data_IF_519774961190
#
_entry.id   IF_519774961190
#
_cell.length_a   1.000
_cell.length_b   1.000
_cell.length_c   1.000
_cell.angle_alpha   90.00
_cell.angle_beta   90.00
_cell.angle_gamma   90.00
#
_symmetry.space_group_name_H-M   'P 1'
#
loop_
_entity.id
_entity.type
_entity.pdbx_description
1 polymer ?
#
# COMPACT_ATOMS: atom_id res chain seq x y z
N UNK A 1 -4.68 -18.43 -16.71
CA UNK A 1 -5.99 -18.53 -15.02
C UNK A 1 -4.69 -19.39 -13.90
N UNK A 2 -4.72 -18.52 -13.37
CA UNK A 2 -4.28 -18.43 -11.70
C UNK A 2 -3.78 -20.04 -11.94
N UNK A 3 -3.02 -21.03 -11.51
CA UNK A 3 -3.46 -22.54 -10.93
C UNK A 3 -3.76 -22.01 -9.78
N UNK A 4 -4.43 -23.39 -9.11
CA UNK A 4 -4.95 -23.39 -7.67
C UNK A 4 -6.23 -22.90 -7.57
N UNK A 5 -7.35 -22.20 -8.53
CA UNK A 5 -8.23 -21.79 -8.21
C UNK A 5 -9.88 -23.16 -8.39
N UNK A 6 -10.22 -23.25 -7.11
CA UNK A 6 -11.57 -24.32 -6.76
C UNK A 6 -12.41 -23.83 -8.53
N UNK A 7 -12.57 -22.61 -8.47
CA UNK A 7 -13.77 -22.41 -9.30
C UNK A 7 -12.96 -21.09 -10.19
N UNK A 8 -13.59 -20.83 -11.39
CA UNK A 8 -13.22 -20.17 -12.46
C UNK A 8 -13.22 -18.37 -11.89
N UNK A 9 -11.68 -17.95 -11.63
CA UNK A 9 -11.98 -16.72 -11.00
C UNK A 9 -12.61 -15.52 -11.45
N UNK A 10 -13.35 -15.59 -12.67
CA UNK A 10 -13.63 -14.73 -13.76
C UNK A 10 -15.74 -15.29 -13.60
N UNK A 11 -15.97 -16.39 -12.64
CA UNK A 11 -17.12 -16.56 -12.83
C UNK A 11 -17.28 -16.98 -11.05
N UNK A 12 -18.31 -15.89 -10.93
CA UNK A 12 -18.37 -15.45 -9.58
C UNK A 12 -19.15 -16.24 -8.91
N UNK A 13 -18.97 -17.56 -7.83
CA UNK A 13 -19.82 -18.09 -6.73
C UNK A 13 -20.68 -17.79 -5.86
N UNK A 14 -21.30 -17.87 -5.10
CA UNK A 14 -22.16 -17.39 -4.00
C UNK A 14 -22.29 -19.14 -3.29
N UNK A 15 -21.42 -19.00 -1.79
CA UNK A 15 -21.95 -20.07 -1.29
C UNK A 15 -21.67 -20.07 -0.03
N UNK A 16 -22.02 -20.29 1.10
CA UNK A 16 -22.01 -20.19 2.96
C UNK A 16 -21.86 -19.00 3.44
N UNK A 17 -22.37 -17.63 2.26
CA UNK A 17 -22.78 -16.58 2.92
C UNK A 17 -21.47 -15.88 1.97
N UNK A 18 -20.53 -16.23 1.50
CA UNK A 18 -19.30 -15.78 0.46
C UNK A 18 -19.56 -15.87 -0.76
N UNK A 19 -19.19 -14.64 -1.29
CA UNK A 19 -19.02 -14.87 -2.75
C UNK A 19 -18.16 -14.94 -3.22
N UNK A 20 -17.59 -15.83 -3.56
CA UNK A 20 -15.84 -16.14 -4.53
C UNK A 20 -15.94 -15.69 -5.82
N UNK A 21 -14.35 -15.28 -5.96
CA UNK A 21 -13.94 -15.09 -7.49
C UNK A 21 -13.29 -13.48 -7.13
N UNK A 22 -12.10 -13.56 -8.33
CA UNK A 22 -11.27 -12.36 -8.37
C UNK A 22 -12.08 -11.07 -8.45
N UNK A 23 -10.97 -10.32 -7.24
CA UNK A 23 -11.45 -8.25 -7.29
C UNK A 23 -12.91 -8.59 -6.57
N UNK A 24 -13.62 -9.85 -5.94
CA UNK A 24 -15.10 -9.51 -5.19
C UNK A 24 -14.69 -8.93 -3.78
N UNK A 25 -13.30 -8.92 -3.25
CA UNK A 25 -12.78 -8.51 -2.08
C UNK A 25 -11.72 -6.85 -2.62
N UNK A 26 -10.92 -7.16 -3.16
CA UNK A 26 -10.05 -5.90 -4.00
C UNK A 26 -10.78 -5.56 -5.12
N UNK A 27 -11.22 -4.68 -5.30
CA UNK A 27 -11.98 -4.07 -4.72
C UNK A 27 -13.31 -3.53 -5.20
N UNK A 28 -13.72 -4.66 -6.11
CA UNK A 28 -15.14 -4.55 -6.72
C UNK A 28 -16.03 -5.30 -5.88
N UNK A 29 -16.05 -5.14 -4.52
CA UNK A 29 -16.95 -5.57 -3.84
C UNK A 29 -17.69 -3.86 -3.45
N UNK A 30 -16.25 -3.12 -2.64
CA UNK A 30 -16.54 -1.80 -2.11
C UNK A 30 -17.10 -1.15 -3.08
N UNK A 31 -16.66 -1.15 -4.52
CA UNK A 31 -16.86 -0.13 -5.38
C UNK A 31 -18.64 -1.11 -5.38
N UNK A 32 -19.10 -1.73 -5.73
CA UNK A 32 -20.49 -1.97 -6.17
C UNK A 32 -21.32 -1.81 -5.00
N UNK A 33 -20.70 -1.67 -3.34
CA UNK A 33 -21.41 -1.48 -2.77
C UNK A 33 -21.45 0.03 -2.39
N UNK A 34 -20.89 0.70 -2.87
CA UNK A 34 -20.90 2.80 -3.21
C UNK A 34 -22.50 2.62 -4.06
N UNK A 35 -22.29 1.76 -5.26
CA UNK A 35 -23.77 1.87 -6.20
C UNK A 35 -24.80 1.81 -5.61
N UNK A 36 -25.07 0.40 -5.04
CA UNK A 36 -25.74 -0.16 -4.37
C UNK A 36 -26.37 1.07 -3.35
N UNK A 37 -25.38 1.70 -2.65
CA UNK A 37 -26.12 2.29 -1.48
C UNK A 37 -26.79 3.70 -2.05
N UNK A 38 -26.53 4.27 -3.28
CA UNK A 38 -26.96 5.25 -4.09
C UNK A 38 -28.49 5.04 -4.52
N UNK A 39 -27.94 3.63 -5.29
CA UNK A 39 -29.45 2.80 -5.56
C UNK A 39 -30.28 2.51 -4.32
N UNK A 40 -30.23 2.01 -3.24
CA UNK A 40 -30.98 2.11 -2.05
C UNK A 40 -31.55 3.43 -1.75
N UNK A 41 -30.96 4.46 -1.84
CA UNK A 41 -31.44 5.70 -1.31
C UNK A 41 -32.54 6.28 -2.48
N UNK A 42 -32.35 5.70 -3.76
CA UNK A 42 -33.40 6.25 -4.99
C UNK A 42 -34.37 5.40 -4.88
N UNK A 43 -34.66 3.62 -4.16
CA UNK A 43 -35.63 3.33 -4.78
C UNK A 43 -36.24 3.05 -3.16
N UNK A 44 -35.39 3.85 -2.08
CA UNK A 44 -36.38 4.26 -1.06
C UNK A 44 -37.05 5.67 -0.80
N UNK A 45 -37.15 6.73 -2.19
CA UNK A 45 -37.32 7.72 -2.28
C UNK A 45 -36.75 9.17 -1.39
N UNK A 46 -35.49 8.59 -1.77
CA UNK A 46 -34.74 9.72 -0.64
C UNK A 46 -33.93 10.81 -1.47
N UNK A 47 -34.32 11.69 -1.43
CA UNK A 47 -33.63 13.24 -2.49
C UNK A 47 -31.97 12.37 -1.73
N UNK A 48 -31.05 13.59 -3.01
CA UNK A 48 -29.91 13.03 -2.61
C UNK A 48 -29.11 14.59 -1.88
N UNK A 49 -28.97 15.01 -0.75
CA UNK A 49 -28.75 16.27 -0.35
C UNK A 49 -27.36 16.89 -1.14
N UNK A 50 -26.81 16.02 -1.71
CA UNK A 50 -25.01 16.72 -2.62
C UNK A 50 -25.26 16.12 -3.71
N UNK A 51 -24.24 15.82 -4.55
CA UNK A 51 -23.95 15.26 -5.84
C UNK A 51 -23.15 13.97 -5.13
N UNK A 52 -23.18 13.18 -5.49
CA UNK A 52 -22.21 11.65 -5.18
C UNK A 52 -21.99 11.41 -6.83
N UNK A 53 -20.22 11.12 -6.35
CA UNK A 53 -19.32 11.20 -7.98
C UNK A 53 -18.81 9.46 -7.39
N UNK A 54 -18.89 8.13 -8.10
CA UNK A 54 -17.89 7.19 -8.10
C UNK A 54 -17.57 7.14 -9.07
N UNK A 55 -16.04 6.77 -8.92
CA UNK A 55 -14.96 6.53 -9.66
C UNK A 55 -14.25 5.02 -9.84
N UNK A 56 -15.12 4.39 -10.74
CA UNK A 56 -14.38 3.53 -11.44
C UNK A 56 -13.42 3.86 -12.52
N UNK A 57 -12.33 3.27 -11.52
CA UNK A 57 -10.58 3.51 -12.33
C UNK A 57 -10.03 2.10 -12.81
N UNK A 58 -8.90 2.37 -13.61
CA UNK A 58 -8.14 1.32 -13.56
C UNK A 58 -6.98 1.55 -13.48
N UNK A 59 -6.01 0.55 -13.45
CA UNK A 59 -4.78 -0.11 -12.93
C UNK A 59 -4.18 0.75 -11.96
N UNK A 60 -5.15 0.34 -10.33
CA UNK A 60 -4.95 0.87 -9.27
C UNK A 60 -3.46 0.04 -8.70
N UNK A 61 -3.50 -1.38 -8.88
CA UNK A 61 -2.29 -2.53 -8.50
C UNK A 61 -1.21 -1.94 -9.26
N UNK A 62 -0.86 -1.25 -10.44
CA UNK A 62 0.18 -0.83 -10.87
C UNK A 62 0.38 0.70 -11.30
N UNK A 63 0.21 1.20 -9.67
CA UNK A 63 0.39 2.42 -9.95
C UNK A 63 -0.51 3.66 -9.55
N UNK A 64 -1.84 3.35 -9.79
CA UNK A 64 -2.96 4.21 -9.96
C UNK A 64 -3.14 5.33 -10.52
N UNK A 65 -3.12 4.93 -11.92
CA UNK A 65 -3.10 5.93 -12.99
C UNK A 65 -4.25 6.50 -13.64
N UNK A 66 -5.23 5.27 -13.22
CA UNK A 66 -6.72 5.77 -13.16
C UNK A 66 -7.06 7.22 -12.14
N UNK A 67 -6.89 6.42 -10.95
CA UNK A 67 -6.92 7.96 -10.03
C UNK A 67 -6.33 9.08 -10.62
N UNK A 68 -5.11 8.66 -10.60
CA UNK A 68 -4.11 10.01 -11.27
C UNK A 68 -4.91 10.95 -12.33
N UNK A 69 -5.17 10.04 -13.30
CA UNK A 69 -6.28 11.23 -14.50
C UNK A 69 -7.22 11.67 -14.06
N UNK A 70 -7.95 10.75 -13.56
CA UNK A 70 -9.46 11.93 -12.58
C UNK A 70 -8.72 12.55 -11.67
N UNK A 71 -8.00 12.78 -11.18
CA UNK A 71 -7.20 14.45 -9.80
C UNK A 71 -6.81 15.11 -11.16
N UNK A 72 -6.12 14.91 -11.89
CA UNK A 72 -5.53 15.82 -12.87
C UNK A 72 -6.23 16.76 -13.83
N UNK A 73 -7.85 15.66 -14.15
CA UNK A 73 -8.82 16.59 -15.30
C UNK A 73 -9.32 17.29 -13.71
N UNK A 74 -8.98 17.69 -13.06
CA UNK A 74 -9.77 19.08 -11.27
C UNK A 74 -10.98 17.69 -11.11
N UNK A 75 -11.24 16.56 -10.94
CA UNK A 75 -12.04 16.35 -10.26
C UNK A 75 -12.13 16.10 -8.49
N UNK A 76 -12.69 16.66 -8.23
CA UNK A 76 -12.63 16.79 -6.55
C UNK A 76 -14.07 16.61 -5.40
N UNK A 77 -13.97 16.62 -4.92
CA UNK A 77 -15.03 16.47 -3.83
C UNK A 77 -14.75 16.92 -2.21
N UNK A 78 -15.52 17.62 -1.36
CA UNK A 78 -15.69 17.72 -0.05
C UNK A 78 -15.55 16.80 0.81
N UNK A 79 -15.48 15.33 0.60
CA UNK A 79 -15.27 14.26 1.13
C UNK A 79 -15.19 12.94 -0.21
N UNK A 80 -14.08 12.35 0.56
CA UNK A 80 -13.59 10.80 -0.63
C UNK A 80 -13.77 9.60 0.76
N UNK A 81 -14.26 8.50 0.11
CA UNK A 81 -14.42 7.23 0.40
C UNK A 81 -13.03 6.48 -0.64
N UNK A 82 -12.24 5.78 -0.05
CA UNK A 82 -11.83 4.80 -1.08
C UNK A 82 -12.39 3.38 -0.33
N UNK A 83 -12.96 2.96 -1.71
CA UNK A 83 -13.90 1.63 -1.15
C UNK A 83 -13.20 0.10 -0.96
N UNK A 84 -11.68 0.28 -0.29
CA UNK A 84 -10.66 -1.23 -0.13
C UNK A 84 -11.19 -1.43 1.22
N UNK A 85 -10.69 -3.15 0.60
CA UNK A 85 -11.18 -4.06 2.40
C UNK A 85 -10.26 -3.41 3.63
N UNK A 86 -10.83 -3.19 4.52
CA UNK A 86 -10.80 -2.98 5.61
C UNK A 86 -10.85 -3.47 6.81
N UNK A 87 -11.57 -5.00 6.74
CA UNK A 87 -11.41 -5.86 7.65
C UNK A 87 -12.81 -5.06 8.87
N UNK A 88 -13.78 -4.14 8.43
CA UNK A 88 -14.54 -3.44 8.84
C UNK A 88 -14.00 -2.35 10.08
N UNK A 89 -12.80 -2.34 9.34
CA UNK A 89 -11.87 -0.90 10.50
C UNK A 89 -12.30 0.59 9.51
N UNK A 90 -12.13 1.86 9.95
CA UNK A 90 -11.73 2.99 9.23
C UNK A 90 -10.74 3.26 9.43
N UNK A 91 -9.79 3.10 8.14
CA UNK A 91 -8.42 3.43 7.82
C UNK A 91 -8.46 5.21 8.01
N UNK A 92 -7.28 5.64 8.44
CA UNK A 92 -7.16 6.94 7.81
C UNK A 92 -5.68 7.66 7.99
N UNK A 93 -4.39 5.88 7.64
CA UNK A 93 -3.61 6.21 7.43
C UNK A 93 -2.92 5.38 6.70
N UNK A 94 -2.15 5.04 5.65
CA UNK A 94 -1.51 3.96 4.89
C UNK A 94 0.28 4.44 5.11
N UNK A 95 1.23 3.51 5.01
CA UNK A 95 2.69 3.97 4.77
C UNK A 95 3.24 4.32 2.84
N UNK A 96 4.26 4.63 2.90
CA UNK A 96 4.64 5.26 1.69
C UNK A 96 5.60 4.30 1.50
N UNK A 97 6.22 4.25 0.72
CA UNK A 97 7.21 2.91 0.02
C UNK A 97 8.01 3.32 -1.06
N UNK A 98 9.25 2.84 -0.73
CA UNK A 98 10.14 3.43 -2.13
C UNK A 98 10.96 2.16 -2.40
N UNK A 99 10.65 0.99 -3.47
CA UNK A 99 11.58 0.14 -4.27
C UNK A 99 13.14 0.48 -4.58
N UNK A 100 13.70 0.17 -3.86
CA UNK A 100 15.21 0.23 -4.70
C UNK A 100 16.20 -1.22 -5.42
N UNK A 101 16.56 -1.07 -5.93
CA UNK A 101 18.38 -1.55 -6.37
C UNK A 101 18.98 -1.73 -6.39
N UNK A 102 19.98 -2.25 -5.77
CA UNK A 102 21.50 -1.89 -5.57
C UNK A 102 22.56 -3.04 -6.43
N UNK A 103 23.23 -2.68 -7.57
CA UNK A 103 23.68 -3.53 -7.78
C UNK A 103 24.96 -3.61 -7.43
N UNK A 104 26.28 -4.48 -7.41
CA UNK A 104 27.44 -4.60 -6.90
C UNK A 104 28.44 -5.07 -8.17
N UNK A 105 29.82 -4.46 -7.89
CA UNK A 105 30.74 -5.20 -8.81
C UNK A 105 31.44 -5.49 -7.79
N UNK A 106 31.96 -7.15 -8.76
CA UNK A 106 33.07 -7.37 -8.19
C UNK A 106 34.23 -7.73 -9.00
N UNK A 107 34.95 -8.43 -8.72
CA UNK A 107 36.30 -9.23 -9.67
C UNK A 107 36.22 -10.65 -9.54
N UNK A 108 35.87 -11.48 -10.64
CA UNK A 108 35.44 -13.23 -10.79
C UNK A 108 36.86 -13.54 -10.61
N UNK A 109 37.40 -14.89 -10.03
CA UNK A 109 38.50 -15.61 -9.90
C UNK A 109 37.92 -17.09 -9.67
N UNK A 110 38.57 -18.14 -9.77
CA UNK A 110 38.62 -19.24 -9.20
C UNK A 110 38.86 -19.20 -7.65
N UNK A 111 38.04 -20.03 -7.19
CA UNK A 111 37.64 -19.70 -5.21
C UNK A 111 38.91 -20.15 -4.74
N UNK A 112 40.21 -21.10 -5.28
CA UNK A 112 41.30 -21.31 -4.97
C UNK A 112 42.33 -20.50 -4.94
N UNK A 113 41.85 -19.09 -5.46
CA UNK A 113 42.78 -18.21 -6.07
C UNK A 113 42.05 -17.23 -5.41
N UNK A 114 41.30 -17.42 -4.09
CA UNK A 114 40.44 -15.82 -4.07
C UNK A 114 40.96 -14.52 -3.21
N UNK A 115 42.20 -14.64 -2.92
CA UNK A 115 43.22 -13.78 -3.20
C UNK A 115 43.62 -12.37 -4.05
N UNK A 116 43.03 -12.93 -5.28
CA UNK A 116 43.26 -12.44 -6.68
C UNK A 116 41.74 -11.55 -7.10
N UNK A 117 40.64 -12.02 -6.62
CA UNK A 117 39.20 -11.78 -6.64
C UNK A 117 39.18 -10.99 -5.35
N UNK A 118 37.69 -10.39 -5.57
CA UNK A 118 36.64 -9.42 -4.56
C UNK A 118 35.14 -10.01 -5.49
N UNK A 119 34.96 -10.73 -4.18
CA UNK A 119 33.30 -10.98 -4.01
C UNK A 119 32.26 -10.24 -4.14
N UNK A 120 31.40 -9.86 -5.02
CA UNK A 120 30.30 -8.56 -5.01
C UNK A 120 29.80 -9.00 -4.17
N UNK A 121 29.10 -10.61 -3.88
CA UNK A 121 28.03 -11.19 -2.49
C UNK A 121 28.68 -10.57 -1.40
N UNK A 122 30.03 -10.59 -0.83
CA UNK A 122 30.50 -10.53 0.35
C UNK A 122 30.38 -8.82 0.30
N UNK A 123 30.44 -7.82 -0.21
CA UNK A 123 29.94 -6.38 -0.35
C UNK A 123 28.99 -6.05 -0.44
N UNK A 124 27.72 -7.11 -0.92
CA UNK A 124 26.22 -7.02 -0.75
C UNK A 124 26.05 -6.92 0.94
N UNK A 125 26.80 -7.80 1.36
CA UNK A 125 26.19 -8.32 2.76
C UNK A 125 26.72 -7.01 3.35
N UNK A 126 27.75 -6.56 3.20
CA UNK A 126 28.09 -5.39 4.02
C UNK A 126 27.62 -4.20 3.93
N UNK A 127 26.62 -3.91 3.10
CA UNK A 127 25.93 -2.79 3.01
C UNK A 127 24.39 -3.38 3.31
N UNK A 128 24.21 -4.45 3.34
CA UNK A 128 22.66 -5.05 3.75
C UNK A 128 22.88 -4.92 5.50
N UNK A 129 24.24 -5.46 5.95
CA UNK A 129 24.24 -4.96 7.69
C UNK A 129 23.94 -3.73 7.62
N UNK A 130 24.50 -2.81 7.17
CA UNK A 130 24.41 -0.89 7.39
C UNK A 130 23.14 -0.74 7.57
N UNK A 131 22.13 -0.87 6.37
CA UNK A 131 20.71 -0.98 5.98
C UNK A 131 19.64 -1.38 7.45
N UNK A 132 20.06 -2.93 8.02
CA UNK A 132 19.51 -3.25 8.87
C UNK A 132 19.66 -2.37 9.88
N UNK A 133 21.12 -2.05 10.23
CA UNK A 133 21.70 -1.08 11.29
C UNK A 133 20.25 0.16 11.07
N UNK A 134 20.39 1.06 9.85
CA UNK A 134 19.57 1.82 9.56
C UNK A 134 18.07 1.69 9.89
N UNK A 135 17.07 0.28 9.81
CA UNK A 135 16.02 -0.25 9.82
C UNK A 135 15.64 -0.25 11.48
N UNK A 136 16.48 -0.73 12.09
CA UNK A 136 16.86 -0.97 13.36
C UNK A 136 16.75 0.21 14.62
N UNK A 137 17.56 1.50 13.92
CA UNK A 137 16.84 2.83 14.32
C UNK A 137 15.85 3.57 14.17
N UNK A 138 15.22 3.12 12.97
CA UNK A 138 13.98 3.44 12.85
C UNK A 138 13.06 3.03 13.82
N UNK A 139 12.92 1.57 13.66
CA UNK A 139 12.45 0.46 15.22
C UNK A 139 12.08 1.07 16.30
N UNK A 140 13.19 1.94 16.59
CA UNK A 140 13.73 2.24 18.21
C UNK A 140 12.62 3.45 18.10
N UNK A 141 13.39 4.57 17.18
CA UNK A 141 13.24 6.11 17.49
C UNK A 141 11.55 6.13 16.95
N UNK A 142 11.13 5.52 15.73
CA UNK A 142 9.99 6.34 15.01
C UNK A 142 8.51 5.84 15.75
N UNK A 143 7.30 6.23 16.32
CA UNK A 143 6.55 5.75 16.50
C UNK A 143 5.18 6.63 16.24
N UNK A 144 4.04 5.89 15.36
CA UNK A 144 2.94 6.46 15.04
C UNK A 144 1.95 5.62 16.17
N UNK A 145 0.80 6.54 15.95
CA UNK A 145 -0.34 6.01 16.29
C UNK A 145 -1.36 4.90 15.89
N UNK A 146 -1.35 5.01 14.45
CA UNK A 146 -2.22 4.32 13.80
C UNK A 146 -1.20 3.00 12.75
N UNK A 147 0.09 3.37 12.70
CA UNK A 147 1.49 2.77 12.08
C UNK A 147 2.35 1.85 12.48
N UNK A 148 2.50 1.04 11.93
CA UNK A 148 4.06 0.67 12.49
C UNK A 148 5.00 1.53 11.73
N UNK A 149 6.12 1.07 12.90
CA UNK A 149 7.62 1.76 12.59
C UNK A 149 7.76 1.29 11.12
N UNK A 150 8.71 1.77 10.40
CA UNK A 150 8.94 1.76 9.02
C UNK A 150 9.75 0.56 9.08
N UNK A 151 9.91 0.02 7.64
CA UNK A 151 10.73 -1.36 7.63
C UNK A 151 11.35 -1.41 6.58
N UNK A 152 12.33 -2.28 6.49
CA UNK A 152 12.85 -2.42 4.88
C UNK A 152 13.10 -4.19 4.60
N UNK A 153 12.64 -4.35 3.80
CA UNK A 153 12.99 -5.63 3.26
C UNK A 153 13.92 -5.87 2.30
N UNK A 154 14.44 -6.84 2.47
CA UNK A 154 15.30 -7.24 1.43
C UNK A 154 14.73 -8.77 0.64
N UNK A 155 14.13 -8.30 -0.24
CA UNK A 155 13.23 -9.51 -1.28
C UNK A 155 13.38 -10.05 -2.31
N UNK A 156 14.70 -9.94 -2.86
CA UNK A 156 15.64 -10.44 -3.72
C UNK A 156 17.05 -10.07 -3.68
N UNK A 157 17.93 -11.03 -3.69
CA UNK A 157 19.28 -11.17 -3.98
C UNK A 157 19.32 -12.04 -4.98
N UNK A 158 20.15 -11.51 -6.07
CA UNK A 158 21.19 -12.41 -7.00
C UNK A 158 22.56 -11.98 -6.83
N UNK A 159 23.07 -13.44 -7.04
CA UNK A 159 24.87 -12.86 -7.95
C UNK A 159 25.70 -14.50 -7.34
N UNK A 160 26.48 -14.74 -8.50
CA UNK A 160 27.49 -15.72 -8.11
C UNK A 160 27.21 -16.97 -9.44
N UNK A 161 27.95 -17.87 -9.31
CA UNK A 161 27.49 -18.66 -10.84
C UNK A 161 27.98 -20.06 -10.42
N UNK A 162 28.91 -20.00 -9.51
CA UNK A 162 28.82 -21.55 -9.06
C UNK A 162 29.82 -21.34 -7.24
N UNK A 163 29.99 -22.80 -6.72
CA UNK A 163 30.40 -22.21 -5.69
C UNK A 163 32.10 -22.45 -5.89
N UNK A 164 32.55 -22.65 -6.64
CA UNK A 164 34.54 -22.94 -6.93
C UNK A 164 34.31 -21.41 -7.70
N UNK A 165 33.57 -20.39 -7.87
CA UNK A 165 34.12 -18.63 -8.98
C UNK A 165 33.91 -17.72 -7.69
N UNK A 166 34.74 -17.09 -7.81
CA UNK A 166 34.14 -15.81 -6.66
C UNK A 166 33.57 -14.55 -7.33
N UNK A 167 32.09 -14.62 -7.12
CA UNK A 167 31.46 -13.75 -7.45
C UNK A 167 31.75 -12.40 -8.33
N UNK A 168 31.80 -11.97 -9.58
CA UNK A 168 32.11 -10.76 -10.19
C UNK A 168 30.80 -9.62 -10.27
N UNK A 169 29.65 -10.31 -9.44
CA UNK A 169 28.60 -9.49 -9.84
C UNK A 169 27.45 -10.05 -8.73
N UNK A 170 26.71 -9.12 -8.43
CA UNK A 170 25.62 -9.32 -6.94
C UNK A 170 24.66 -8.05 -6.87
N UNK A 171 23.51 -8.19 -7.32
CA UNK A 171 22.41 -7.26 -6.94
C UNK A 171 21.50 -7.57 -5.93
N UNK A 172 20.87 -6.72 -5.31
CA UNK A 172 19.62 -7.08 -4.26
C UNK A 172 18.32 -6.01 -4.29
N UNK A 173 17.05 -6.55 -4.26
CA UNK A 173 16.08 -5.34 -4.00
C UNK A 173 15.29 -5.51 -3.05
N UNK A 174 15.08 -4.05 -2.54
CA UNK A 174 14.33 -3.76 -1.47
C UNK A 174 13.45 -2.85 -1.22
N UNK A 175 11.98 -3.14 -0.48
CA UNK A 175 11.20 -1.96 -0.29
C UNK A 175 11.27 -1.86 1.09
N UNK A 176 11.56 -0.23 1.34
CA UNK A 176 11.28 0.41 2.75
C UNK A 176 9.66 1.17 2.49
N UNK A 177 9.22 0.71 3.57
CA UNK A 177 7.87 1.34 3.80
C UNK A 177 8.32 2.73 4.74
N UNK A 178 7.42 3.95 4.83
CA UNK A 178 7.65 4.74 6.09
C UNK A 178 6.29 5.53 6.02
N UNK A 179 6.52 5.94 7.10
CA UNK A 179 5.15 6.65 7.81
C UNK A 179 5.19 7.68 7.46
N UNK A 180 4.43 8.57 6.93
CA UNK A 180 3.84 9.43 5.71
C UNK A 180 4.14 10.91 6.73
N UNK A 181 3.81 10.88 7.63
CA UNK A 181 4.36 12.16 8.83
C UNK A 181 5.34 12.64 9.43
N UNK A 182 5.86 11.52 9.73
CA UNK A 182 7.12 11.34 10.31
C UNK A 182 8.67 11.84 8.96
N UNK A 183 8.46 10.83 8.54
CA UNK A 183 9.15 10.64 6.93
C UNK A 183 8.63 11.08 5.77
N UNK A 184 9.23 11.41 4.76
CA UNK A 184 9.25 11.73 3.03
C UNK A 184 9.79 10.57 2.25
N UNK A 185 9.70 10.44 1.16
CA UNK A 185 10.24 9.83 0.39
C UNK A 185 11.70 10.22 -0.05
N UNK A 186 12.30 11.64 -0.06
CA UNK A 186 13.43 12.00 -0.18
C UNK A 186 14.23 11.58 1.25
N UNK A 187 13.68 11.51 2.74
CA UNK A 187 14.25 11.85 3.68
C UNK A 187 14.76 10.40 3.55
N UNK A 188 13.78 9.39 2.86
CA UNK A 188 14.08 7.88 2.68
C UNK A 188 15.09 7.55 2.03
N UNK A 189 15.38 8.32 0.82
CA UNK A 189 15.74 7.78 -0.24
C UNK A 189 17.74 8.73 0.04
N UNK A 190 17.45 9.87 0.44
CA UNK A 190 18.55 10.24 1.24
C UNK A 190 19.76 9.28 2.32
N UNK A 191 18.79 9.32 3.45
CA UNK A 191 19.20 8.49 4.51
C UNK A 191 19.17 6.98 3.91
N UNK A 192 18.75 6.31 2.23
CA UNK A 192 19.40 5.06 2.07
C UNK A 192 20.73 5.14 1.73
N UNK A 193 20.82 6.15 0.57
CA UNK A 193 22.00 6.44 0.12
C UNK A 193 23.37 6.86 0.99
N UNK A 194 22.67 7.61 2.17
CA UNK A 194 24.08 7.95 3.02
C UNK A 194 24.38 6.54 3.16
N UNK A 195 23.70 5.67 3.53
CA UNK A 195 23.85 4.61 4.47
C UNK A 195 25.10 3.60 3.50
N UNK A 196 24.58 3.54 2.04
CA UNK A 196 25.27 2.97 0.66
C UNK A 196 26.44 3.37 0.91
N UNK A 197 26.74 4.86 0.62
CA UNK A 197 27.91 5.34 0.36
C UNK A 197 28.30 5.17 1.32
N UNK A 198 28.08 5.40 2.89
CA UNK A 198 29.17 5.32 4.23
C UNK A 198 30.15 3.98 3.81
N UNK A 199 29.31 3.06 3.55
CA UNK A 199 29.62 1.74 4.01
C UNK A 199 30.99 1.57 2.91
N UNK A 200 30.53 1.99 1.67
CA UNK A 200 31.52 2.20 0.53
C UNK A 200 32.60 2.81 0.41
N UNK A 201 32.18 3.51 1.05
CA UNK A 201 33.97 4.89 1.40
C UNK A 201 34.77 3.91 3.12
N UNK A 202 34.15 2.91 3.14
CA UNK A 202 35.14 2.16 4.16
C UNK A 202 35.36 0.84 3.59
N UNK A 203 35.32 0.64 2.25
CA UNK A 203 36.00 -0.81 1.82
C UNK A 203 36.74 -0.25 0.45
N UNK A 204 37.89 -0.36 0.22
CA UNK A 204 39.14 0.23 -0.48
C UNK A 204 38.62 -0.37 -2.19
N UNK A 205 37.78 -1.38 -2.00
CA UNK A 205 37.15 -1.65 -3.53
C UNK A 205 35.83 -1.06 -3.71
N UNK A 206 34.65 -0.54 -2.66
CA UNK A 206 33.69 0.16 -3.14
C UNK A 206 34.03 1.37 -3.48
N UNK A 207 34.78 1.76 -2.96
CA UNK A 207 35.33 3.33 -2.65
C UNK A 207 36.03 3.52 -4.46
N UNK A 208 36.58 2.83 -4.78
CA UNK A 208 36.97 2.89 -6.25
C UNK A 208 35.42 2.31 -7.31
N UNK A 209 35.12 1.04 -7.16
CA UNK A 209 33.83 0.75 -7.68
C UNK A 209 32.35 1.09 -6.35
N UNK A 210 31.72 1.88 -7.12
CA UNK A 210 30.79 2.01 -5.55
C UNK A 210 29.20 1.49 -6.69
N UNK A 211 28.61 1.15 -5.63
CA UNK A 211 27.45 0.13 -5.84
C UNK A 211 26.25 1.32 -6.42
N UNK A 212 25.65 0.70 -7.74
CA UNK A 212 25.02 1.47 -8.04
C UNK A 212 23.36 1.47 -7.59
N UNK A 213 22.78 2.44 -6.96
CA UNK A 213 21.83 2.98 -6.70
C UNK A 213 20.58 2.84 -7.46
N UNK A 214 19.36 2.10 -7.43
CA UNK A 214 18.09 2.54 -8.91
C UNK A 214 16.97 2.83 -8.34
N UNK A 215 16.11 3.54 -8.02
CA UNK A 215 14.57 3.13 -7.78
C UNK A 215 13.54 2.69 -9.21
N UNK A 216 12.89 1.87 -8.90
CA UNK A 216 12.16 1.21 -9.90
C UNK A 216 10.81 1.93 -9.44
N UNK A 217 10.65 1.85 -8.30
CA UNK A 217 8.49 2.29 -8.14
C UNK A 217 8.81 3.08 -7.05
N UNK A 218 7.90 3.90 -6.66
CA UNK A 218 7.53 4.63 -4.88
C UNK A 218 6.32 4.77 -4.99
N UNK A 219 5.70 4.92 -4.00
CA UNK A 219 4.36 5.51 -3.43
C UNK A 219 4.58 6.34 -2.14
N UNK A 220 3.80 7.75 -2.29
CA UNK A 220 3.55 8.23 -1.42
C UNK A 220 2.60 7.68 -0.12
N UNK A 221 2.89 7.59 1.50
CA UNK A 221 1.69 7.64 2.05
C UNK A 221 0.72 8.53 2.25
N UNK A 222 -0.56 8.07 3.13
CA UNK A 222 -1.51 8.80 3.36
C UNK A 222 -1.96 8.76 4.34
N UNK A 223 -2.17 9.99 4.85
CA UNK A 223 -2.86 10.27 6.28
C UNK A 223 -4.25 11.42 6.44
N UNK A 224 -4.96 10.93 7.33
CA UNK A 224 -6.18 12.13 7.97
C UNK A 224 -6.58 12.22 8.91
N UNK A 225 -6.58 13.47 9.34
CA UNK A 225 -6.33 14.08 10.47
C UNK A 225 -7.71 13.36 11.35
N UNK A 226 -7.96 12.89 12.57
CA UNK A 226 -9.00 12.01 13.18
C UNK A 226 -10.04 13.27 13.80
N UNK A 227 -10.08 14.27 13.82
CA UNK A 227 -10.67 15.40 14.15
C UNK A 227 -11.65 16.15 13.06
N UNK A 228 -11.25 15.34 11.85
CA UNK A 228 -11.82 15.77 10.53
C UNK A 228 -13.72 16.03 10.68
N UNK A 229 -14.64 16.56 10.23
CA UNK A 229 -15.68 16.59 10.15
C UNK A 229 -16.34 15.68 9.38
N UNK A 230 -15.19 14.86 8.05
CA UNK A 230 -15.57 13.54 7.79
C UNK A 230 -15.75 12.80 8.67
N UNK A 231 -14.60 11.90 9.45
CA UNK A 231 -14.34 11.47 10.41
C UNK A 231 -15.66 11.11 11.30
N UNK A 232 -15.75 11.86 11.78
CA UNK A 232 -16.97 11.88 13.29
C UNK A 232 -17.93 11.22 12.30
N UNK A 233 -18.47 12.47 11.24
CA UNK A 233 -19.71 12.12 10.19
C UNK A 233 -19.44 10.29 9.79
N UNK A 234 -18.36 10.02 9.43
CA UNK A 234 -18.63 8.75 9.47
C UNK A 234 -18.96 7.73 10.01
N UNK A 235 -17.90 8.12 11.90
CA UNK A 235 -18.11 7.16 12.87
C UNK A 235 -19.70 7.43 13.55
N UNK A 236 -20.49 8.56 13.24
CA UNK A 236 -21.72 8.56 13.50
C UNK A 236 -22.85 7.77 12.75
N UNK A 237 -22.61 7.82 11.55
CA UNK A 237 -23.07 6.96 10.02
C UNK A 237 -23.08 5.15 10.50
N UNK A 238 -21.78 5.14 10.74
CA UNK A 238 -21.03 3.56 10.87
C UNK A 238 -21.99 3.20 12.72
N UNK A 239 -22.45 4.45 13.42
CA UNK A 239 -23.18 3.66 14.44
C UNK A 239 -24.98 3.83 14.50
N UNK A 240 -24.90 4.52 13.57
CA UNK A 240 -26.44 4.53 12.89
C UNK A 240 -26.60 3.15 12.16
N UNK A 241 -25.32 3.17 11.58
CA UNK A 241 -26.31 1.95 9.85
C UNK A 241 -26.00 0.69 11.07
N UNK A 242 -25.28 0.19 11.95
CA UNK A 242 -24.63 -1.03 12.39
C UNK A 242 -24.96 -1.39 13.66
N UNK A 243 -25.11 -0.32 14.88
CA UNK A 243 -25.23 -0.08 16.40
C UNK A 243 -24.14 -0.37 16.84
N UNK A 244 -23.19 -0.37 16.47
CA UNK A 244 -21.69 -0.43 17.07
C UNK A 244 -20.96 0.60 16.14
N UNK A 245 -19.46 0.55 17.52
CA UNK A 245 -18.78 1.72 17.17
C UNK A 245 -17.49 0.84 15.69
N UNK A 246 -17.35 1.46 14.91
CA UNK A 246 -16.10 1.49 14.23
C UNK A 246 -14.15 1.72 14.62
N UNK A 247 -13.69 0.72 14.58
CA UNK A 247 -12.21 1.03 15.26
C UNK A 247 -11.59 1.94 14.37
N UNK A 248 -10.80 2.71 14.52
CA UNK A 248 -9.90 3.26 13.53
C UNK A 248 -8.09 3.07 13.37
N UNK A 249 -8.32 2.58 12.39
CA UNK A 249 -6.58 2.22 12.45
C UNK A 249 -5.85 2.73 11.18
N UNK A 250 -4.45 1.82 10.87
CA UNK A 250 -3.72 1.98 9.78
C UNK A 250 -3.43 1.17 9.16
N UNK A 251 -3.56 1.16 7.78
CA UNK A 251 -3.04 0.12 6.45
C UNK A 251 -1.78 0.05 6.13
N UNK A 252 -1.25 -1.21 6.56
CA UNK A 252 0.04 -1.63 5.65
C UNK A 252 0.01 -1.21 4.44
N UNK A 253 -0.82 -1.42 4.34
CA UNK A 253 -1.22 -1.58 2.28
C UNK A 253 -0.96 0.03 1.78
N UNK A 254 -0.40 0.35 0.83
CA UNK A 254 -0.88 1.48 0.13
C UNK A 254 -1.85 1.61 -0.94
N UNK A 255 -2.61 2.27 -1.30
CA UNK A 255 -3.76 2.64 -2.05
C UNK A 255 -4.08 3.99 -2.89
N UNK A 256 -5.31 3.90 -3.78
CA UNK A 256 -5.09 4.92 -4.11
C UNK A 256 -6.01 6.30 -3.58
N UNK A 257 -5.92 6.11 -1.94
CA UNK A 257 -6.63 7.46 -0.97
C UNK A 257 -5.75 8.44 -0.86
N UNK A 258 -3.88 7.90 -0.97
CA UNK A 258 -2.59 9.42 -1.18
C UNK A 258 -3.15 9.90 -2.50
N UNK A 259 -3.56 10.07 -3.19
CA UNK A 259 -3.86 10.55 -4.55
C UNK A 259 -5.24 11.24 -4.52
N UNK A 260 -6.06 11.21 -3.56
CA UNK A 260 -6.92 11.75 -3.86
C UNK A 260 -6.68 13.10 -2.80
N UNK A 261 -6.31 12.45 -1.41
CA UNK A 261 -5.63 13.63 0.14
C UNK A 261 -4.50 14.12 -0.73
N UNK A 262 -3.30 13.55 -1.47
CA UNK A 262 -2.06 14.62 -1.40
C UNK A 262 -2.10 15.25 -2.31
N UNK A 263 -3.14 14.62 -3.78
CA UNK A 263 -2.88 15.44 -5.63
C UNK A 263 -4.02 16.56 -5.34
N UNK A 264 -5.20 15.77 -5.13
CA UNK A 264 -6.51 16.53 -5.07
C UNK A 264 -7.09 17.48 -3.99
N UNK A 265 -5.87 17.10 -2.65
CA UNK A 265 -6.60 17.63 -1.77
C UNK A 265 -7.38 17.64 -1.00
N UNK A 266 -8.43 16.93 -1.43
CA UNK A 266 -9.70 16.37 -0.62
C UNK A 266 -9.34 15.40 0.49
N UNK A 267 -10.26 15.90 1.45
CA UNK A 267 -10.62 15.14 2.92
C UNK A 267 -10.93 13.58 2.36
N UNK A 268 -10.26 12.46 2.90
CA UNK A 268 -10.14 11.39 2.33
C UNK A 268 -10.20 10.34 3.44
N UNK A 269 -11.01 9.10 3.55
CA UNK A 269 -11.32 7.99 4.32
C UNK A 269 -11.40 6.81 3.72
N UNK A 270 -10.20 5.62 4.00
CA UNK A 270 -10.87 4.17 3.49
C UNK A 270 -11.97 3.53 4.10
N UNK A 271 -12.57 2.89 3.67
CA UNK A 271 -13.70 2.19 4.53
C UNK A 271 -14.16 1.08 3.14
N UNK A 272 -14.37 -0.17 3.01
CA UNK A 272 -14.74 -0.90 2.27
C UNK A 272 -15.04 -2.47 2.77
N UNK A 273 -15.92 -3.14 2.34
CA UNK A 273 -15.78 -4.54 3.02
C UNK A 273 -14.76 -5.49 2.25
N UNK A 274 -14.78 -6.46 3.11
CA UNK A 274 -13.91 -7.48 2.61
C UNK A 274 -12.71 -7.51 3.77
N UNK A 275 -11.99 -8.81 4.06
CA UNK A 275 -11.12 -8.71 4.70
C UNK A 275 -9.53 -8.70 3.91
N UNK A 276 -8.59 -7.83 3.90
CA UNK A 276 -7.61 -7.13 3.67
C UNK A 276 -6.64 -8.61 3.16
N UNK A 277 -6.61 -9.66 4.58
CA UNK A 277 -5.69 -11.25 4.47
C UNK A 277 -6.42 -11.98 2.89
N UNK A 278 -7.42 -11.51 2.21
CA UNK A 278 -8.33 -12.17 1.21
C UNK A 278 -7.70 -11.39 -0.18
N UNK A 279 -7.23 -10.17 -0.37
CA UNK A 279 -6.37 -9.70 -1.17
C UNK A 279 -5.27 -10.40 -2.07
N UNK A 280 -5.08 -10.56 -3.07
CA UNK A 280 -4.35 -11.03 -4.12
C UNK A 280 -4.26 -12.67 -4.00
N UNK A 281 -5.37 -13.20 -3.25
CA UNK A 281 -5.09 -14.50 -3.08
C UNK A 281 -6.02 -15.59 -3.90
N UNK A 282 -5.76 -16.50 -4.23
CA UNK A 282 -6.63 -17.84 -4.82
C UNK A 282 -7.71 -18.39 -3.77
N UNK A 283 -8.91 -18.28 -4.21
CA UNK A 283 -10.23 -18.39 -3.86
C UNK A 283 -10.71 -17.21 -3.38
N UNK A 284 -10.18 -16.00 -3.76
CA UNK A 284 -10.58 -14.93 -3.41
C UNK A 284 -12.02 -14.51 -2.92
N UNK A 285 -12.33 -14.31 -1.46
CA UNK A 285 -13.65 -14.10 -1.31
C UNK A 285 -14.56 -13.06 -0.63
N UNK A 286 -15.51 -12.44 -0.80
CA UNK A 286 -16.04 -11.36 0.17
C UNK A 286 -17.54 -12.30 0.68
N UNK A 287 -17.09 -11.76 2.67
CA UNK A 287 -18.69 -12.00 3.44
C UNK A 287 -19.81 -11.36 2.21
N UNK A 288 -20.92 -12.10 2.09
CA UNK A 288 -22.25 -11.48 1.82
C UNK A 288 -23.18 -10.16 2.92
N UNK A 289 -22.48 -10.50 4.09
CA UNK A 289 -22.62 -9.79 5.51
C UNK A 289 -22.32 -8.37 5.33
N UNK A 290 -20.66 -8.68 5.77
CA UNK A 290 -19.65 -7.27 5.00
C UNK A 290 -20.21 -6.59 4.31
N UNK A 291 -20.56 -7.09 2.59
CA UNK A 291 -20.84 -6.21 1.77
C UNK A 291 -22.16 -5.60 2.01
N UNK A 292 -23.20 -5.86 2.63
CA UNK A 292 -24.79 -5.51 2.97
C UNK A 292 -24.60 -4.17 4.23
N UNK A 293 -23.48 -4.77 5.01
CA UNK A 293 -23.00 -3.84 5.98
C UNK A 293 -22.57 -2.36 5.19
N UNK A 294 -21.89 -2.20 4.11
CA UNK A 294 -21.12 -1.60 3.49
C UNK A 294 -21.95 -1.03 2.87
N UNK A 295 -23.14 -1.37 2.33
CA UNK A 295 -24.13 -0.25 1.50
C UNK A 295 -24.56 0.56 2.65
N UNK A 296 -24.94 0.21 3.99
CA UNK A 296 -26.13 0.78 4.70
C UNK A 296 -24.94 1.95 4.85
N UNK A 297 -23.89 1.78 5.45
CA UNK A 297 -22.79 2.62 5.84
C UNK A 297 -22.94 3.46 5.09
N UNK A 298 -22.49 3.34 3.95
CA UNK A 298 -22.11 4.80 2.71
C UNK A 298 -23.77 5.23 2.47
N UNK A 299 -24.72 4.92 2.52
CA UNK A 299 -25.83 5.23 2.63
C UNK A 299 -26.09 6.14 3.30
N UNK A 300 -26.07 5.69 4.52
CA UNK A 300 -26.17 6.70 6.11
C UNK A 300 -25.33 7.60 5.68
N UNK A 301 -23.91 7.70 5.37
CA UNK A 301 -22.81 8.51 5.37
C UNK A 301 -23.40 9.88 4.25
N UNK A 302 -23.92 9.17 3.05
CA UNK A 302 -24.56 10.05 1.36
C UNK A 302 -25.40 11.16 2.34
N UNK A 303 -26.07 10.47 3.04
CA UNK A 303 -27.34 11.38 3.76
C UNK A 303 -26.51 12.43 4.92
N UNK A 304 -25.83 11.63 5.71
CA UNK A 304 -25.64 12.63 6.56
C UNK A 304 -24.61 13.68 6.63
N UNK A 305 -23.72 13.58 5.51
CA UNK A 305 -22.33 14.03 5.09
C UNK A 305 -23.10 15.35 4.38
N UNK A 306 -23.59 14.80 3.37
CA UNK A 306 -24.75 15.95 2.50
C UNK A 306 -25.32 17.17 3.63
N UNK A 307 -25.84 16.94 4.28
CA UNK A 307 -26.80 17.90 5.14
C UNK A 307 -25.98 18.36 5.67
N UNK A 308 -24.36 17.95 6.20
CA UNK A 308 -23.73 19.01 6.78
C UNK A 308 -23.26 20.26 5.99
N UNK A 309 -23.05 20.12 4.95
CA UNK A 309 -22.54 20.84 3.32
C UNK A 309 -23.75 21.75 3.19
#
# INVERSE_FOLDING_TARGET
MEDGWTNPPFEPVIRDGKMYGRGCTDMKGGLMASVMAVKLLQDAGYELPGDVTITSVCDEEGGGNGSIQAVMRGLKADGVVNCEPTDDTLILAHMGWVFFKVDFEGKACHSGAKAEGVSAIEKAIKVIQGLNEMEHRWLLTIRHRLLPPPSLNIGVIEGGTAGSTVPGECSFSTCVHYVPTLMNQDMVVKEFTEVVERISRSDAWMEAHPPKISIYQTGHGFEMEEDHPLVDTFKEAYSEALSRSVKVEGSHFGCDSRLWRNIAGCPTIQYGPGEGAQCHTVDEWLKLDSYLEAILVYAKLILSWGEKK
#
